data_IF_786067255631
#
_entry.id   IF_786067255631
#
_cell.length_a   1.000
_cell.length_b   1.000
_cell.length_c   1.000
_cell.angle_alpha   90.00
_cell.angle_beta   90.00
_cell.angle_gamma   90.00
#
_symmetry.space_group_name_H-M   'P 1'
#
loop_
_entity.id
_entity.type
_entity.pdbx_description
1 polymer ?
#
# COMPACT_ATOMS: atom_id res chain seq x y z
N UNK A 1 -13.58 -11.32 -0.68
CA UNK A 1 -12.79 -9.87 -0.64
C UNK A 1 -11.34 -9.67 0.10
N UNK A 2 -10.47 -9.07 -0.41
CA UNK A 2 -9.38 -8.95 0.67
C UNK A 2 -9.24 -8.89 2.02
N UNK A 3 -8.90 -9.33 2.73
CA UNK A 3 -8.84 -8.82 4.26
C UNK A 3 -7.74 -7.66 4.31
N UNK A 4 -8.08 -6.38 4.06
CA UNK A 4 -7.51 -4.89 4.21
C UNK A 4 -7.00 -5.16 5.80
N UNK A 5 -8.35 -4.94 6.69
CA UNK A 5 -7.88 -5.01 8.16
C UNK A 5 -6.83 -5.74 8.61
N UNK A 6 -7.33 -6.94 8.08
CA UNK A 6 -5.80 -8.06 8.63
C UNK A 6 -4.52 -7.54 8.09
N UNK A 7 -4.27 -6.98 6.96
CA UNK A 7 -2.90 -6.38 6.32
C UNK A 7 -2.54 -4.82 7.33
N UNK A 8 -3.73 -4.29 7.35
CA UNK A 8 -3.16 -3.06 7.76
C UNK A 8 -2.77 -3.11 9.47
N UNK A 9 -3.33 -4.27 9.89
CA UNK A 9 -2.92 -4.71 11.32
C UNK A 9 -1.76 -5.23 11.65
N UNK A 10 -1.10 -5.96 10.41
CA UNK A 10 0.19 -6.97 10.24
C UNK A 10 1.23 -6.32 10.57
N UNK A 11 0.73 -4.61 9.39
CA UNK A 11 2.10 -3.64 8.98
C UNK A 11 2.40 -3.32 10.38
N UNK A 12 4.21 -2.97 10.37
CA UNK A 12 4.31 -2.52 11.53
C UNK A 12 4.36 -0.83 11.85
N UNK A 13 4.19 -0.58 13.03
CA UNK A 13 4.12 1.07 13.22
C UNK A 13 4.87 2.04 12.59
N UNK A 14 6.36 1.73 11.96
CA UNK A 14 7.05 2.33 11.61
C UNK A 14 6.91 2.51 9.86
N UNK A 15 6.11 1.04 9.46
CA UNK A 15 5.70 1.13 7.61
C UNK A 15 4.32 1.94 7.57
N UNK A 16 3.65 1.71 8.84
CA UNK A 16 2.48 3.00 8.37
C UNK A 16 2.66 4.42 8.80
N UNK A 17 3.50 4.48 9.48
CA UNK A 17 4.20 6.50 8.98
C UNK A 17 4.84 6.29 8.05
N UNK A 18 5.32 5.69 7.54
CA UNK A 18 5.95 5.90 6.09
C UNK A 18 5.62 5.97 5.07
N UNK A 19 3.93 4.86 5.49
CA UNK A 19 3.11 5.20 3.97
C UNK A 19 2.22 6.43 4.42
N UNK A 20 1.90 6.58 5.74
CA UNK A 20 1.44 7.86 5.95
C UNK A 20 2.20 9.01 5.28
N UNK A 21 3.27 9.19 5.84
CA UNK A 21 4.05 10.07 4.80
C UNK A 21 4.08 10.22 3.59
N UNK A 22 4.63 9.13 2.95
CA UNK A 22 4.16 9.57 1.60
C UNK A 22 2.81 9.36 0.69
N UNK A 23 1.85 9.31 1.57
CA UNK A 23 0.44 9.91 1.41
C UNK A 23 -0.24 8.32 0.55
N UNK A 24 -1.44 8.70 -0.05
CA UNK A 24 -2.42 7.55 -0.50
C UNK A 24 -1.99 7.23 -2.17
N UNK A 25 -1.74 8.30 -2.63
CA UNK A 25 -1.42 8.31 -3.77
C UNK A 25 0.55 8.50 -3.82
N UNK A 26 1.21 8.30 -2.56
CA UNK A 26 2.88 7.75 -2.46
C UNK A 26 3.28 6.92 -3.33
N UNK A 27 4.30 7.00 -3.61
CA UNK A 27 5.19 5.70 -4.47
C UNK A 27 5.20 5.10 -3.68
N UNK A 28 5.31 3.74 -3.85
CA UNK A 28 5.74 2.59 -2.84
C UNK A 28 6.79 1.94 -2.91
N UNK A 29 7.84 1.89 -2.00
CA UNK A 29 8.82 1.02 -2.04
C UNK A 29 9.10 -0.02 -2.16
N UNK A 30 10.05 -0.99 -2.72
CA UNK A 30 9.96 -2.26 -2.49
C UNK A 30 9.76 -2.57 -0.93
N UNK A 31 10.68 -2.33 -0.14
CA UNK A 31 10.40 -2.49 1.51
C UNK A 31 9.32 -2.20 2.17
N UNK A 32 7.98 -1.17 1.35
CA UNK A 32 7.14 -1.11 1.56
C UNK A 32 6.08 -2.60 0.99
N UNK A 33 6.49 -2.35 -0.19
CA UNK A 33 5.84 -4.19 -1.08
C UNK A 33 6.06 -5.22 -0.03
N UNK A 34 7.04 -5.24 0.24
CA UNK A 34 7.35 -6.31 1.21
C UNK A 34 6.39 -6.60 2.32
N UNK A 35 6.57 -5.26 3.24
CA UNK A 35 5.81 -5.15 4.14
C UNK A 35 3.96 -5.69 4.56
N UNK A 36 4.05 -5.32 2.96
CA UNK A 36 2.22 -5.53 2.85
C UNK A 36 2.05 -7.20 2.43
N UNK A 37 3.07 -8.01 1.52
CA UNK A 37 3.78 -8.84 0.90
C UNK A 37 3.34 -9.58 2.47
N UNK A 38 4.14 -9.39 3.38
CA UNK A 38 4.63 -10.35 4.65
C UNK A 38 2.90 -10.30 5.48
N UNK A 39 2.35 -8.82 5.55
CA UNK A 39 1.21 -9.00 6.66
C UNK A 39 0.00 -9.55 5.81
N UNK A 40 -0.19 -9.69 4.27
CA UNK A 40 -1.02 -10.94 3.34
C UNK A 40 -0.88 -12.14 3.81
N UNK A 41 0.01 -12.42 4.39
CA UNK A 41 0.10 -14.09 4.34
C UNK A 41 1.37 -14.31 4.10
N UNK A 42 2.35 -13.82 3.36
CA UNK A 42 3.64 -13.98 2.70
C UNK A 42 4.04 -13.53 1.57
N UNK A 43 5.49 -13.88 0.79
CA UNK A 43 5.94 -12.95 -0.55
C UNK A 43 5.06 -13.26 -1.54
N UNK A 44 4.75 -12.18 -2.17
CA UNK A 44 3.34 -12.13 -3.37
C UNK A 44 2.41 -12.16 -2.97
N UNK A 45 1.33 -12.30 -1.75
CA UNK A 45 0.21 -11.97 -0.83
C UNK A 45 0.07 -10.74 -1.58
N UNK A 46 1.27 -10.01 -1.10
CA UNK A 46 0.52 -8.41 -0.95
C UNK A 46 -0.20 -7.69 -2.60
N UNK A 47 -0.19 -8.44 -3.56
CA UNK A 47 0.32 -8.21 -4.78
C UNK A 47 -1.45 -7.38 -5.19
N UNK A 48 -2.62 -7.81 -4.48
CA UNK A 48 -4.01 -7.43 -4.38
C UNK A 48 -3.89 -6.50 -3.24
N UNK A 49 -3.25 -5.84 -3.11
CA UNK A 49 -3.31 -4.73 -2.05
C UNK A 49 -2.74 -3.30 -2.38
N UNK A 50 -2.03 -3.25 -3.33
CA UNK A 50 -1.48 -2.34 -4.36
C UNK A 50 -1.53 -2.23 -5.93
N UNK A 51 -1.67 -1.06 -6.53
CA UNK A 51 -1.81 -1.16 -7.91
C UNK A 51 -0.88 -0.31 -8.69
N UNK A 52 -1.05 -0.19 -10.08
CA UNK A 52 -0.18 0.92 -10.32
C UNK A 52 -0.81 2.10 -10.83
N UNK A 53 -0.09 3.39 -10.14
CA UNK A 53 -0.64 4.39 -9.63
C UNK A 53 -0.88 5.38 -11.15
N UNK A 54 -1.52 5.99 -10.90
CA UNK A 54 -1.69 7.21 -12.30
C UNK A 54 -0.53 7.47 -12.83
N UNK A 55 0.01 7.49 -14.10
CA UNK A 55 1.23 8.14 -15.06
C UNK A 55 0.99 9.82 -14.14
N UNK A 56 2.29 9.96 -13.17
CA UNK A 56 2.52 11.45 -13.14
C UNK A 56 3.46 11.78 -14.05
N UNK A 57 3.94 11.04 -14.95
CA UNK A 57 4.45 11.91 -16.12
C UNK A 57 4.83 10.58 -16.91
N UNK A 58 4.99 10.90 -18.38
CA UNK A 58 4.89 9.64 -19.86
C UNK A 58 6.18 9.31 -19.57
N UNK A 59 7.29 9.84 -18.94
CA UNK A 59 8.85 9.20 -19.21
C UNK A 59 8.88 8.48 -17.82
N UNK A 60 8.26 8.63 -16.53
CA UNK A 60 8.78 7.77 -15.57
C UNK A 60 7.78 6.79 -15.53
N UNK A 61 8.51 5.46 -15.05
CA UNK A 61 7.92 4.05 -14.61
C UNK A 61 6.62 4.13 -13.90
N UNK A 62 5.46 3.65 -13.84
CA UNK A 62 4.45 3.39 -13.28
C UNK A 62 4.85 3.12 -11.44
N UNK A 63 4.59 4.43 -10.68
CA UNK A 63 4.97 3.64 -9.30
C UNK A 63 3.93 3.14 -8.59
N UNK A 64 4.04 1.89 -8.42
CA UNK A 64 3.03 1.12 -7.51
C UNK A 64 2.56 1.98 -6.29
N UNK A 65 1.25 2.01 -6.00
CA UNK A 65 0.49 2.70 -5.29
C UNK A 65 -0.38 2.22 -4.76
N UNK A 66 -0.74 2.17 -3.23
CA UNK A 66 -1.91 1.20 -2.48
C UNK A 66 -3.38 1.25 -2.96
N UNK A 67 -4.05 0.02 -3.18
CA UNK A 67 -5.04 -0.04 -3.58
C UNK A 67 -6.00 1.08 -2.95
N UNK A 68 -7.28 2.04 -3.27
CA UNK A 68 -7.59 2.80 -2.72
C UNK A 68 -8.69 2.53 -1.35
N UNK A 69 -9.38 1.07 -0.95
CA UNK A 69 -9.79 0.61 0.25
C UNK A 69 -8.73 0.67 0.96
N UNK A 70 -7.32 -0.32 0.91
CA UNK A 70 -5.94 -0.03 1.86
C UNK A 70 -6.18 1.31 2.43
N UNK A 71 -6.02 2.56 1.38
CA UNK A 71 -5.64 3.59 1.70
C UNK A 71 -7.30 4.17 2.43
N UNK A 72 -8.27 4.11 2.24
CA UNK A 72 -9.35 4.18 3.12
C UNK A 72 -9.11 3.49 4.73
N UNK A 73 -8.74 2.16 4.66
CA UNK A 73 -9.05 2.08 5.80
C UNK A 73 -7.51 2.71 6.86
N UNK A 74 -6.30 2.56 6.02
CA UNK A 74 -5.08 3.36 6.81
C UNK A 74 -4.96 4.52 7.23
N UNK A 75 -5.69 5.00 6.41
CA UNK A 75 -5.80 6.71 6.34
C UNK A 75 -7.14 7.08 7.08
N UNK A 76 -7.84 6.15 7.20
CA UNK A 76 -9.17 6.51 7.76
C UNK A 76 -10.05 7.14 7.07
N UNK A 77 -10.08 6.96 6.03
CA UNK A 77 -11.01 7.93 5.15
C UNK A 77 -12.30 7.45 4.56
N UNK A 78 -13.06 7.47 5.87
CA UNK A 78 -14.40 7.18 5.79
C UNK A 78 -15.36 7.91 4.67
N UNK A 79 -15.36 7.13 3.50
CA UNK A 79 -16.12 7.92 2.57
C UNK A 79 -17.78 8.38 2.80
#
# INVERSE_FOLDING_TARGET
MADVKRVVRGLAPHEIEELQRIGPAGPLTPRLRHAIDRAAGGPGEGRGYYVYGHRADADRPRPFVLRHDVCAELFGIRH
#
